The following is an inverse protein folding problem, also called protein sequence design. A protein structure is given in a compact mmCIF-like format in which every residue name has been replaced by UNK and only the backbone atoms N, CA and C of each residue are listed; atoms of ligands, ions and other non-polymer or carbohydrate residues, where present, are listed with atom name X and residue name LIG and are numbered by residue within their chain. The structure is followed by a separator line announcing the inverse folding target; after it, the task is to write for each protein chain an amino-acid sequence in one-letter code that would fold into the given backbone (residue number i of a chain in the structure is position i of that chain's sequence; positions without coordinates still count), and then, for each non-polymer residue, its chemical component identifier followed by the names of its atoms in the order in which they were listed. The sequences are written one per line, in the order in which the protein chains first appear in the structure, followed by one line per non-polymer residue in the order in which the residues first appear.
data_IF_858399098067
#
_entry.id   IF_858399098067
#
_cell.length_a   1.000
_cell.length_b   1.000
_cell.length_c   1.000
_cell.angle_alpha   90.00
_cell.angle_beta   90.00
_cell.angle_gamma   90.00
#
_symmetry.space_group_name_H-M   'P 1'
#
loop_
_entity.id
_entity.type
_entity.pdbx_description
1 polymer ?
#
# COMPACT_ATOMS: atom_id res chain seq x y z
N UNK A 1 16.58 0.07 20.14
CA UNK A 1 14.88 0.20 19.83
C UNK A 1 14.27 1.64 20.63
N UNK A 2 14.31 2.85 19.68
CA UNK A 2 14.09 3.92 20.34
C UNK A 2 12.75 4.03 19.91
N UNK A 3 11.31 4.41 20.57
CA UNK A 3 9.78 3.97 20.15
C UNK A 3 9.29 4.45 19.04
N UNK A 4 9.94 5.66 18.47
CA UNK A 4 9.31 6.55 17.41
C UNK A 4 10.19 5.49 16.00
N UNK A 5 11.25 4.66 16.28
CA UNK A 5 11.73 3.62 14.84
C UNK A 5 10.90 2.35 14.84
N UNK A 6 10.80 2.13 13.35
CA UNK A 6 9.90 1.11 13.00
C UNK A 6 11.31 0.09 11.78
N UNK A 7 11.31 -0.87 12.54
CA UNK A 7 12.33 -1.79 11.98
C UNK A 7 11.54 -3.10 11.11
N UNK A 8 11.14 -3.35 9.83
CA UNK A 8 10.04 -3.94 8.53
C UNK A 8 11.42 -4.85 8.16
N UNK A 9 10.96 -6.22 8.21
CA UNK A 9 12.09 -7.07 7.38
C UNK A 9 11.29 -7.91 6.59
N UNK A 10 11.84 -7.81 5.30
CA UNK A 10 11.39 -9.17 4.53
C UNK A 10 12.31 -9.95 4.12
N UNK A 11 12.45 -11.54 4.10
CA UNK A 11 13.71 -12.15 4.12
C UNK A 11 14.98 -11.20 3.90
N UNK A 12 15.30 -10.49 2.98
CA UNK A 12 17.08 -9.88 2.98
C UNK A 12 16.93 -8.77 3.29
N UNK A 13 15.65 -8.58 2.99
CA UNK A 13 15.47 -6.86 2.55
C UNK A 13 15.02 -6.69 4.36
N UNK A 14 15.99 -5.40 4.67
CA UNK A 14 15.55 -4.67 5.99
C UNK A 14 14.96 -3.43 5.62
N UNK A 15 14.51 -2.52 6.24
CA UNK A 15 13.91 -1.35 6.44
C UNK A 15 13.83 -0.83 7.51
N UNK A 16 14.53 0.68 7.70
CA UNK A 16 14.44 1.37 8.85
C UNK A 16 13.77 2.64 8.91
N UNK A 17 12.40 2.91 9.24
CA UNK A 17 11.62 3.83 9.40
C UNK A 17 11.75 4.35 10.89
N UNK A 18 12.30 5.82 10.34
CA UNK A 18 12.48 6.73 11.61
C UNK A 18 12.20 7.82 11.58
N UNK A 19 11.33 8.39 12.87
CA UNK A 19 10.80 9.94 12.77
C UNK A 19 12.10 10.93 12.98
N UNK A 20 12.10 11.73 11.67
CA UNK A 20 12.63 13.12 12.46
C UNK A 20 11.69 14.35 12.74
N UNK A 21 11.96 14.29 14.00
CA UNK A 21 11.39 15.57 14.55
C UNK A 21 12.17 16.81 14.83
N UNK A 22 11.56 18.01 14.62
CA UNK A 22 12.40 19.54 14.91
C UNK A 22 13.71 19.18 14.12
N UNK A 23 14.00 18.74 13.03
CA UNK A 23 15.17 18.30 12.68
C UNK A 23 16.17 17.76 13.09
N UNK A 24 15.67 16.80 14.80
CA UNK A 24 16.83 15.88 14.83
C UNK A 24 16.53 14.23 14.26
N UNK A 25 17.41 14.19 13.62
CA UNK A 25 17.73 12.97 13.48
C UNK A 25 18.32 11.90 13.82
N UNK A 26 18.67 12.09 15.06
CA UNK A 26 19.94 11.23 16.05
C UNK A 26 19.29 10.20 17.00
N UNK A 27 18.10 9.43 16.81
CA UNK A 27 17.25 9.03 17.08
C UNK A 27 17.42 7.40 16.05
N UNK A 28 17.05 8.32 14.19
CA UNK A 28 17.15 7.52 13.32
C UNK A 28 18.81 7.00 13.32
N UNK A 29 19.72 7.81 13.52
CA UNK A 29 21.09 7.30 13.08
C UNK A 29 22.01 6.72 14.29
N UNK A 30 21.37 6.51 15.34
CA UNK A 30 21.98 5.73 16.49
C UNK A 30 21.39 4.20 16.09
N UNK A 31 19.86 4.24 16.00
CA UNK A 31 19.22 3.16 15.56
C UNK A 31 19.84 2.55 14.45
N UNK A 32 20.52 2.99 13.09
CA UNK A 32 21.57 2.46 11.96
C UNK A 32 22.43 1.83 12.60
N UNK A 33 23.60 2.65 13.59
CA UNK A 33 24.21 2.36 13.83
C UNK A 33 24.39 1.12 14.33
N UNK A 34 23.51 1.34 15.73
CA UNK A 34 22.77 -0.19 16.14
C UNK A 34 22.95 -1.47 15.96
N UNK A 35 22.07 -1.13 14.21
CA UNK A 35 21.90 -2.30 13.58
C UNK A 35 23.46 -2.50 12.30
N UNK A 36 23.92 -1.64 12.58
CA UNK A 36 25.50 -2.35 11.73
C UNK A 36 26.33 -3.07 12.55
N UNK A 37 26.12 -2.27 14.05
CA UNK A 37 26.82 -3.53 14.89
C UNK A 37 26.43 -4.48 14.94
N UNK A 38 24.82 -4.87 15.24
CA UNK A 38 24.54 -5.92 15.15
C UNK A 38 24.94 -6.60 14.21
N UNK A 39 24.77 -6.46 12.66
CA UNK A 39 24.75 -6.88 11.64
C UNK A 39 26.23 -7.02 11.56
N UNK A 40 27.51 -6.59 11.75
CA UNK A 40 29.36 -6.93 12.57
C UNK A 40 29.47 -8.13 13.12
N UNK A 41 28.35 -7.94 14.58
CA UNK A 41 28.54 -8.89 15.36
C UNK A 41 28.44 -10.52 14.62
N UNK A 42 27.16 -10.66 13.73
CA UNK A 42 26.59 -11.95 13.64
C UNK A 42 26.89 -12.07 11.96
N UNK A 43 27.88 -11.72 11.86
CA UNK A 43 28.75 -11.83 10.32
C UNK A 43 27.79 -11.83 9.34
N UNK A 44 27.57 -10.51 9.58
CA UNK A 44 26.23 -10.27 8.28
C UNK A 44 27.17 -9.22 7.52
N UNK A 45 26.82 -9.00 5.96
CA UNK A 45 27.92 -7.81 5.45
C UNK A 45 26.49 -7.08 4.60
N UNK A 46 26.74 -5.67 5.12
CA UNK A 46 25.54 -4.70 5.01
C UNK A 46 26.31 -4.06 3.30
N UNK A 47 26.09 -4.44 2.60
CA UNK A 47 25.77 -3.91 0.99
C UNK A 47 25.52 -2.46 1.03
N UNK A 48 25.93 -1.72 1.09
CA UNK A 48 25.56 0.22 1.29
C UNK A 48 25.60 0.69 -0.03
N UNK A 49 26.03 0.22 -1.27
CA UNK A 49 25.40 0.37 -2.63
C UNK A 49 24.12 0.09 -3.15
N UNK A 50 23.55 -1.26 -2.37
CA UNK A 50 22.43 -1.41 -2.54
C UNK A 50 20.90 -0.76 -1.43
N UNK A 51 22.06 0.07 -0.47
CA UNK A 51 21.18 0.23 0.53
C UNK A 51 21.06 1.95 0.42
N UNK A 52 19.58 2.32 0.29
CA UNK A 52 19.27 3.53 -0.40
C UNK A 52 18.22 4.62 0.95
N UNK A 53 18.78 5.95 0.94
CA UNK A 53 18.27 6.40 1.82
C UNK A 53 16.97 7.20 1.38
N UNK A 54 15.96 7.24 1.80
CA UNK A 54 14.62 8.31 0.93
C UNK A 54 13.96 8.60 2.28
N UNK A 55 13.95 10.34 2.00
CA UNK A 55 13.27 11.16 3.00
C UNK A 55 12.21 12.11 2.64
N UNK A 56 11.14 11.95 3.62
CA UNK A 56 10.18 12.09 3.15
C UNK A 56 9.65 13.73 3.75
N UNK A 57 9.41 14.65 3.37
CA UNK A 57 9.50 15.95 4.22
C UNK A 57 8.60 16.96 3.07
N UNK A 58 7.32 17.09 4.18
CA UNK A 58 6.35 18.04 3.76
C UNK A 58 6.22 19.53 3.91
N UNK A 59 7.87 19.76 5.01
CA UNK A 59 7.20 21.23 5.55
C UNK A 59 7.27 22.17 4.13
N UNK A 60 7.27 23.79 4.14
CA UNK A 60 6.98 24.38 3.28
C UNK A 60 8.76 25.13 3.24
N UNK A 61 9.48 25.14 3.93
CA UNK A 61 11.12 25.47 4.16
C UNK A 61 11.19 24.18 4.74
N UNK A 62 12.40 23.50 3.30
CA UNK A 62 12.63 21.92 3.10
C UNK A 62 14.32 22.43 3.64
N UNK A 63 15.03 21.83 4.09
CA UNK A 63 16.10 21.69 4.76
C UNK A 63 17.17 20.92 3.84
N UNK A 64 18.35 20.74 3.45
CA UNK A 64 19.30 19.43 3.12
C UNK A 64 19.72 18.52 4.11
N UNK A 65 19.38 17.08 3.95
CA UNK A 65 20.33 16.19 5.11
C UNK A 65 21.20 15.94 4.51
N UNK A 66 22.00 15.76 5.83
CA UNK A 66 23.52 15.11 5.22
C UNK A 66 23.29 13.97 4.99
N UNK A 67 23.83 13.26 4.32
CA UNK A 67 23.42 11.51 3.82
C UNK A 67 24.11 10.68 5.13
N UNK A 68 23.75 9.82 5.28
CA UNK A 68 23.60 8.68 5.97
C UNK A 68 25.01 7.67 5.73
N UNK A 69 25.98 7.81 6.77
CA UNK A 69 26.89 7.18 6.70
C UNK A 69 26.90 5.51 7.05
N UNK A 70 27.22 4.53 6.44
CA UNK A 70 27.52 3.26 7.64
C UNK A 70 29.24 3.21 6.82
N UNK A 71 29.78 2.50 7.87
CA UNK A 71 31.00 1.83 7.56
C UNK A 71 31.84 3.20 6.91
N UNK A 72 31.93 4.63 7.01
CA UNK A 72 32.45 5.63 6.35
C UNK A 72 32.18 5.71 5.01
N UNK A 73 31.06 4.92 3.97
CA UNK A 73 30.76 5.04 3.03
C UNK A 73 29.35 5.96 2.98
N UNK A 74 28.91 6.50 2.30
CA UNK A 74 27.63 7.55 1.93
C UNK A 74 26.92 6.60 1.70
N UNK A 75 25.63 6.92 2.37
CA UNK A 75 23.84 6.01 1.39
C UNK A 75 23.79 6.95 0.23
N UNK A 76 23.26 6.41 -0.60
CA UNK A 76 22.48 7.37 -1.24
C UNK A 76 21.55 7.68 -0.98
N UNK A 77 20.95 9.22 -1.14
CA UNK A 77 19.63 9.73 -1.15
C UNK A 77 18.98 9.57 -2.40
N UNK A 78 17.26 8.96 -2.44
CA UNK A 78 17.04 8.66 -3.56
C UNK A 78 15.36 9.29 -3.73
N UNK A 79 15.00 10.01 -4.23
CA UNK A 79 13.58 10.49 -4.49
C UNK A 79 12.40 9.69 -5.08
N UNK A 80 13.09 8.31 -4.71
CA UNK A 80 11.87 7.24 -5.12
C UNK A 80 12.87 5.70 -4.85
N UNK A 81 12.08 4.62 -4.19
CA UNK A 81 12.27 3.69 -3.93
C UNK A 81 11.18 2.43 -4.41
N UNK A 82 11.44 1.03 -4.67
CA UNK A 82 10.61 0.06 -5.03
C UNK A 82 10.55 -0.29 -4.08
N UNK A 83 9.73 -1.06 -3.27
CA UNK A 83 9.81 -1.75 -2.36
C UNK A 83 8.58 -3.01 -2.61
N UNK A 84 8.92 -4.20 -2.31
CA UNK A 84 8.27 -5.17 -2.56
C UNK A 84 7.63 -5.01 -3.64
N UNK A 85 8.08 -4.79 -4.65
CA UNK A 85 7.46 -4.36 -5.83
C UNK A 85 6.71 -3.11 -6.59
N UNK A 86 6.58 -2.03 -5.07
CA UNK A 86 5.94 -0.80 -5.41
C UNK A 86 6.54 0.53 -5.37
N UNK A 87 6.70 1.08 -5.99
CA UNK A 87 7.15 2.39 -6.31
C UNK A 87 6.70 3.27 -5.15
N UNK A 88 7.53 3.94 -4.35
CA UNK A 88 7.01 4.82 -3.11
C UNK A 88 8.17 6.15 -3.63
N UNK A 89 7.46 7.44 -4.01
CA UNK A 89 7.95 8.47 -3.90
C UNK A 89 8.40 9.32 -2.50
N UNK A 90 9.38 10.05 -2.86
CA UNK A 90 9.31 11.39 -1.59
C UNK A 90 8.29 11.70 -1.14
N UNK A 91 7.56 12.57 -1.84
CA UNK A 91 6.45 13.56 -1.97
C UNK A 91 5.32 12.45 -1.71
N UNK A 92 5.16 11.55 -1.87
CA UNK A 92 4.15 10.11 -1.78
C UNK A 92 3.21 10.35 -3.03
N UNK A 93 3.77 10.43 -3.70
CA UNK A 93 3.10 10.62 -5.22
C UNK A 93 2.74 9.22 -5.62
N UNK A 94 2.01 8.84 -6.43
CA UNK A 94 1.67 7.16 -6.95
C UNK A 94 1.76 7.31 -8.75
N UNK A 95 2.55 8.27 -9.34
CA UNK A 95 2.63 8.64 -10.98
C UNK A 95 3.62 7.14 -11.17
N UNK A 96 4.41 7.23 -10.48
CA UNK A 96 5.99 6.21 -11.25
C UNK A 96 5.54 5.08 -11.28
N UNK A 97 4.82 4.42 -9.74
CA UNK A 97 3.89 3.37 -9.72
C UNK A 97 3.14 2.32 -10.57
N UNK A 98 2.20 3.51 -11.01
CA UNK A 98 1.00 3.76 -11.98
C UNK A 98 1.43 3.38 -13.06
N UNK A 99 2.07 4.34 -13.59
CA UNK A 99 2.82 4.24 -14.77
C UNK A 99 3.76 2.60 -15.34
N UNK A 100 4.71 2.36 -14.05
CA UNK A 100 5.22 0.68 -14.30
C UNK A 100 4.08 0.00 -14.28
N UNK A 101 3.04 0.03 -13.18
CA UNK A 101 1.58 -0.65 -13.31
C UNK A 101 1.44 -1.23 -15.01
N UNK A 102 1.19 0.09 -15.53
CA UNK A 102 0.62 0.09 -16.59
C UNK A 102 1.04 -0.16 -17.81
N UNK A 103 2.27 -0.07 -18.37
CA UNK A 103 3.93 -0.46 -19.14
C UNK A 103 3.62 -2.01 -18.72
N UNK A 104 3.47 -2.72 -17.76
CA UNK A 104 3.36 -4.16 -17.37
C UNK A 104 1.79 -4.70 -18.23
N UNK A 105 0.98 -4.17 -17.54
CA UNK A 105 0.03 -4.75 -18.20
C UNK A 105 -1.07 -4.18 -19.32
N UNK A 106 -0.06 -3.49 -19.84
CA UNK A 106 0.01 -3.15 -21.57
C UNK A 106 0.67 -4.38 -22.37
N UNK A 107 1.46 -4.54 -21.83
CA UNK A 107 2.34 -5.84 -22.61
C UNK A 107 1.72 -7.42 -22.83
N UNK A 108 1.03 -6.98 -21.25
CA UNK A 108 -0.15 -8.72 -21.06
C UNK A 108 -1.63 -8.85 -21.43
N UNK A 109 -2.27 -7.27 -22.39
CA UNK A 109 -2.83 -6.71 -23.08
C UNK A 109 -2.97 -6.92 -24.50
N UNK A 110 -1.07 -6.93 -24.90
CA UNK A 110 -1.20 -7.51 -26.13
C UNK A 110 -1.38 -9.01 -26.52
N UNK A 111 -0.70 -10.45 -25.45
CA UNK A 111 -1.12 -11.35 -25.54
C UNK A 111 -2.80 -11.76 -25.66
N UNK A 112 -3.55 -11.00 -25.13
CA UNK A 112 -4.98 -11.25 -24.57
C UNK A 112 -5.57 -10.73 -25.98
N UNK A 113 -5.32 -9.87 -26.46
CA UNK A 113 -5.19 -9.86 -28.19
C UNK A 113 -5.21 -10.67 -29.01
N UNK A 114 -3.85 -11.34 -28.97
CA UNK A 114 -3.81 -12.16 -29.78
C UNK A 114 -4.21 -13.82 -29.19
N UNK A 115 -4.84 -13.76 -27.95
CA UNK A 115 -5.54 -15.16 -27.66
C UNK A 115 -7.33 -14.63 -28.53
N UNK A 116 -7.44 -13.52 -28.16
CA UNK A 116 -8.91 -13.12 -28.95
C UNK A 116 -8.52 -13.42 -30.95
N UNK A 117 -7.23 -12.80 -31.54
CA UNK A 117 -6.89 -13.39 -33.02
C UNK A 117 -7.29 -14.40 -33.52
N UNK A 118 -6.46 -15.89 -31.57
CA UNK A 118 -6.88 -16.94 -32.16
C UNK A 118 -7.94 -17.24 -31.52
N UNK A 119 -9.24 -16.48 -32.03
CA UNK A 119 -10.65 -17.03 -31.65
C UNK A 119 -10.94 -17.76 -30.67
N UNK A 120 -10.56 -17.41 -29.65
CA UNK A 120 -10.66 -17.96 -28.37
C UNK A 120 -12.41 -17.27 -27.74
N UNK A 121 -13.05 -18.17 -27.05
CA UNK A 121 -14.40 -18.22 -26.49
C UNK A 121 -14.20 -16.93 -25.50
N UNK A 122 -14.58 -16.15 -24.94
CA UNK A 122 -14.73 -14.97 -24.26
C UNK A 122 -14.75 -15.10 -22.52
N UNK A 123 -15.25 -16.67 -22.04
CA UNK A 123 -14.95 -16.87 -20.75
C UNK A 123 -13.38 -17.38 -20.96
N UNK A 124 -12.81 -17.83 -21.60
CA UNK A 124 -11.50 -18.25 -21.47
C UNK A 124 -10.81 -17.03 -21.58
N UNK A 125 -10.93 -15.87 -22.31
CA UNK A 125 -9.88 -14.14 -22.41
C UNK A 125 -10.76 -14.02 -20.99
N UNK A 126 -11.41 -13.91 -20.21
CA UNK A 126 -11.74 -13.28 -19.26
C UNK A 126 -10.86 -14.01 -18.19
N UNK A 127 -10.58 -15.37 -17.82
CA UNK A 127 -9.90 -16.26 -16.99
C UNK A 127 -8.42 -15.41 -16.97
N UNK A 128 -7.97 -15.71 -18.53
CA UNK A 128 -6.87 -15.17 -18.70
C UNK A 128 -6.51 -13.27 -18.28
N UNK A 129 -7.58 -12.37 -18.66
CA UNK A 129 -7.23 -11.07 -18.02
C UNK A 129 -7.39 -11.26 -16.69
N UNK A 130 -8.19 -11.91 -15.77
CA UNK A 130 -8.46 -12.20 -14.44
C UNK A 130 -7.05 -12.37 -13.80
N UNK A 131 -5.86 -13.57 -14.39
CA UNK A 131 -4.77 -14.33 -13.84
C UNK A 131 -3.61 -13.09 -14.29
N UNK A 132 -3.95 -12.63 -15.39
CA UNK A 132 -2.66 -11.97 -15.64
C UNK A 132 -2.51 -10.11 -16.16
N UNK A 133 -3.72 -9.67 -16.29
CA UNK A 133 -3.59 -8.28 -16.19
C UNK A 133 -4.28 -8.35 -15.39
N UNK A 134 -5.79 -8.28 -14.71
CA UNK A 134 -5.64 -7.77 -13.40
C UNK A 134 -5.72 -7.55 -12.07
N UNK A 135 -4.59 -9.10 -11.71
CA UNK A 135 -3.42 -9.28 -11.05
C UNK A 135 -2.39 -8.52 -10.72
N UNK A 136 -1.74 -7.90 -11.70
CA UNK A 136 -1.18 -6.66 -11.70
C UNK A 136 -1.63 -5.58 -11.60
N UNK A 137 -2.84 -4.92 -11.90
CA UNK A 137 -3.71 -3.95 -11.57
C UNK A 137 -3.74 -3.44 -10.03
N UNK A 138 -4.37 -4.92 -9.81
CA UNK A 138 -4.77 -5.30 -8.09
C UNK A 138 -3.60 -5.44 -7.34
N UNK A 139 -2.60 -5.62 -7.56
CA UNK A 139 -1.44 -6.43 -6.76
C UNK A 139 -1.40 -4.78 -5.97
N UNK A 140 -1.72 -5.18 -4.22
CA UNK A 140 -1.02 -4.04 -3.44
C UNK A 140 -2.15 -2.70 -3.57
N UNK A 141 -3.23 -2.75 -4.54
CA UNK A 141 -4.03 -1.59 -4.78
C UNK A 141 -4.21 -1.19 -3.65
N UNK A 142 -4.64 -1.58 -2.65
CA UNK A 142 -5.16 -0.95 -1.31
C UNK A 142 -4.15 0.03 -0.75
N UNK A 143 -2.98 -0.04 -1.03
CA UNK A 143 -1.96 0.56 -0.42
C UNK A 143 -1.59 2.12 -1.08
N UNK A 144 -2.03 2.20 -2.59
CA UNK A 144 -1.80 3.01 -3.69
C UNK A 144 -2.72 3.59 -4.05
N UNK A 145 -4.23 2.89 -4.55
CA UNK A 145 -5.07 3.63 -5.47
C UNK A 145 -5.86 4.88 -4.75
N UNK A 146 -5.55 4.51 -3.73
CA UNK A 146 -6.98 5.46 -2.78
C UNK A 146 -6.06 7.15 -3.00
N UNK A 147 -4.87 7.07 -2.95
CA UNK A 147 -4.19 8.37 -3.30
C UNK A 147 -3.46 8.74 -4.47
N UNK A 148 -4.30 7.86 -5.35
CA UNK A 148 -4.17 8.58 -7.19
C UNK A 148 -4.68 9.81 -7.69
N UNK A 149 -4.01 10.10 -8.56
CA UNK A 149 -4.53 11.66 -9.21
C UNK A 149 -5.16 11.21 -10.04
N UNK A 150 -6.35 11.73 -10.22
CA UNK A 150 -7.46 11.87 -11.57
C UNK A 150 -6.94 10.97 -12.99
N UNK A 151 -6.01 11.73 -13.01
CA UNK A 151 -5.39 11.30 -14.36
C UNK A 151 -4.91 9.89 -13.92
N UNK A 152 -4.21 9.41 -13.26
CA UNK A 152 -3.43 8.21 -12.81
C UNK A 152 -5.19 7.28 -12.97
N UNK A 153 -5.77 7.65 -12.15
CA UNK A 153 -7.11 6.29 -12.30
C UNK A 153 -7.29 6.40 -13.47
N UNK A 154 -7.28 7.34 -14.54
CA UNK A 154 -7.98 7.72 -15.98
C UNK A 154 -7.37 6.31 -16.95
N UNK A 155 -5.79 6.81 -16.40
CA UNK A 155 -5.09 6.13 -17.13
C UNK A 155 -5.02 4.34 -16.97
N UNK A 156 -5.45 3.66 -15.42
CA UNK A 156 -5.30 2.29 -15.25
C UNK A 156 -7.01 2.13 -16.04
N UNK A 157 -8.04 2.81 -15.74
CA UNK A 157 -9.25 2.43 -16.27
C UNK A 157 -9.04 2.85 -17.72
N UNK A 158 -8.49 3.27 -18.51
CA UNK A 158 -8.16 2.65 -20.01
C UNK A 158 -7.29 1.48 -20.40
N UNK A 159 -7.13 0.30 -19.15
CA UNK A 159 -6.36 -0.57 -19.81
C UNK A 159 -7.48 -1.45 -19.47
N UNK A 160 -8.54 -1.50 -18.32
CA UNK A 160 -9.67 -2.22 -18.07
C UNK A 160 -10.41 -1.98 -19.68
N UNK A 161 -10.79 -1.08 -19.64
CA UNK A 161 -11.65 -0.40 -20.83
C UNK A 161 -11.22 -1.02 -22.03
N UNK A 162 -9.73 -1.91 -22.58
CA UNK A 162 -9.11 -1.88 -23.77
C UNK A 162 -9.51 -3.41 -23.79
N UNK A 163 -9.22 -4.05 -22.51
CA UNK A 163 -9.62 -5.42 -22.07
C UNK A 163 -10.94 -5.90 -22.40
N UNK A 164 -12.20 -5.00 -21.82
CA UNK A 164 -13.66 -5.19 -22.29
C UNK A 164 -13.72 -5.00 -23.55
N UNK A 165 -13.04 -4.21 -24.87
CA UNK A 165 -13.06 -4.22 -25.74
C UNK A 165 -12.77 -5.69 -26.75
N UNK A 166 -11.76 -5.90 -26.41
CA UNK A 166 -10.95 -7.37 -26.98
C UNK A 166 -11.72 -8.99 -26.35
N UNK A 167 -12.20 -8.60 -25.28
CA UNK A 167 -13.33 -9.69 -24.68
C UNK A 167 -14.65 -9.23 -25.02
N UNK A 168 -15.02 -8.71 -25.09
CA UNK A 168 -16.14 -8.08 -25.61
C UNK A 168 -17.72 -8.77 -24.56
N UNK A 169 -16.87 -8.12 -23.18
CA UNK A 169 -17.70 -8.46 -22.24
C UNK A 169 -17.56 -7.49 -21.05
N UNK A 170 -18.56 -6.80 -20.27
CA UNK A 170 -18.22 -5.86 -19.16
C UNK A 170 -17.52 -5.99 -18.05
N UNK A 171 -16.75 -5.46 -17.71
CA UNK A 171 -15.48 -5.92 -16.36
C UNK A 171 -15.55 -4.94 -15.44
N UNK A 172 -15.26 -5.56 -14.49
CA UNK A 172 -15.18 -4.52 -13.33
C UNK A 172 -14.64 -3.22 -13.47
N UNK A 173 -15.12 -1.79 -13.04
CA UNK A 173 -14.10 -0.85 -12.94
C UNK A 173 -12.87 -1.18 -11.94
N UNK A 174 -11.68 0.18 -12.66
CA UNK A 174 -10.65 -0.22 -11.74
C UNK A 174 -10.91 0.16 -10.22
N UNK A 175 -11.98 1.12 -10.05
CA UNK A 175 -12.50 1.56 -8.58
C UNK A 175 -13.16 0.55 -8.52
N UNK A 176 -13.67 -0.18 -8.78
CA UNK A 176 -14.73 -1.25 -8.34
C UNK A 176 -13.94 -2.38 -7.97
N UNK A 177 -12.76 -2.45 -8.34
CA UNK A 177 -11.85 -3.74 -8.24
C UNK A 177 -11.06 -3.45 -6.55
N UNK A 178 -10.45 -2.26 -6.84
CA UNK A 178 -10.39 -1.51 -5.53
C UNK A 178 -11.28 -1.27 -4.09
N UNK A 179 -12.68 -0.73 -4.17
CA UNK A 179 -13.48 -1.10 -3.30
C UNK A 179 -13.50 -2.43 -2.87
N UNK A 180 -13.87 -3.47 -3.52
CA UNK A 180 -14.08 -5.15 -2.88
C UNK A 180 -12.52 -5.42 -2.54
N UNK A 181 -11.57 -5.06 -2.86
CA UNK A 181 -10.63 -5.41 -2.25
C UNK A 181 -9.84 -4.91 -0.77
N UNK A 182 -10.38 -3.63 -1.06
CA UNK A 182 -10.48 -2.67 0.41
C UNK A 182 -11.48 -3.33 1.78
N UNK A 183 -13.05 -3.65 1.21
CA UNK A 183 -13.68 -4.67 1.62
C UNK A 183 -13.49 -5.98 2.12
N UNK A 184 -12.92 -6.08 1.31
CA UNK A 184 -12.26 -7.68 1.85
C UNK A 184 -11.07 -7.74 2.92
N UNK A 185 -10.46 -6.73 2.60
CA UNK A 185 -9.24 -6.66 3.77
C UNK A 185 -9.57 -6.20 5.10
N UNK A 186 -10.42 -5.35 5.18
CA UNK A 186 -11.08 -4.84 6.09
C UNK A 186 -12.19 -5.91 6.86
N UNK A 187 -12.55 -6.80 6.07
CA UNK A 187 -13.51 -7.93 6.84
C UNK A 187 -12.78 -9.06 7.60
N UNK A 188 -11.00 -8.96 6.69
CA UNK A 188 -10.50 -10.15 7.32
C UNK A 188 -9.94 -9.69 8.58
N UNK A 189 -9.71 -8.28 8.69
CA UNK A 189 -8.59 -7.42 9.98
C UNK A 189 -9.94 -7.74 11.06
N UNK A 190 -11.73 -7.52 10.92
CA UNK A 190 -12.16 -7.54 11.71
C UNK A 190 -12.52 -8.92 12.17
N UNK A 191 -12.21 -10.08 11.01
CA UNK A 191 -12.80 -11.10 11.84
C UNK A 191 -11.12 -11.54 12.64
N UNK A 192 -10.25 -11.40 12.50
CA UNK A 192 -9.08 -11.87 13.00
C UNK A 192 -8.75 -10.96 14.30
N UNK A 193 -8.72 -11.02 15.53
CA UNK A 193 -8.46 -10.48 16.77
C UNK A 193 -7.03 -10.40 17.11
N UNK A 194 -6.45 -11.39 16.50
CA UNK A 194 -5.00 -11.39 16.65
C UNK A 194 -4.42 -10.19 15.55
N UNK A 195 -4.98 -9.57 14.72
CA UNK A 195 -4.55 -8.81 13.13
C UNK A 195 -4.39 -7.69 13.92
N UNK A 196 -2.79 -7.10 13.73
CA UNK A 196 -2.02 -5.71 14.66
C UNK A 196 -3.08 -4.59 14.65
N UNK A 197 -4.08 -4.40 13.06
CA UNK A 197 -5.07 -3.06 12.91
C UNK A 197 -6.42 -4.12 13.49
N UNK A 198 -6.60 -4.63 14.10
CA UNK A 198 -7.87 -5.46 14.90
C UNK A 198 -8.22 -4.57 15.68
N UNK A 199 -7.68 -3.78 16.15
CA UNK A 199 -8.35 -2.21 17.12
C UNK A 199 -8.98 -0.89 16.06
N UNK A 200 -8.13 -0.89 15.29
CA UNK A 200 -8.32 0.06 14.67
C UNK A 200 -10.17 -0.04 13.65
N UNK A 201 -10.55 -1.37 14.28
CA UNK A 201 -12.09 -1.67 13.55
C UNK A 201 -12.72 -1.47 14.75
N UNK A 202 -12.58 -0.83 15.86
CA UNK A 202 -13.86 -0.81 16.57
C UNK A 202 -14.80 -0.30 16.61
N UNK A 203 -15.76 -1.37 17.08
CA UNK A 203 -17.25 -0.59 16.88
C UNK A 203 -17.63 0.77 18.24
N UNK A 204 -18.30 1.39 18.16
CA UNK A 204 -18.70 2.54 19.07
C UNK A 204 -19.83 1.82 19.70
N UNK A 205 -20.35 2.29 20.83
CA UNK A 205 -21.08 1.85 21.54
C UNK A 205 -22.68 1.60 20.84
N UNK A 206 -22.99 2.36 20.14
CA UNK A 206 -24.01 1.97 19.44
C UNK A 206 -24.28 1.14 18.38
N UNK A 207 -23.37 0.63 18.16
CA UNK A 207 -22.98 -1.17 17.06
C UNK A 207 -22.81 -0.51 15.35
N UNK A 208 -23.21 0.51 15.43
CA UNK A 208 -23.58 1.22 13.66
C UNK A 208 -22.13 2.18 13.17
N UNK A 209 -21.24 2.43 14.31
CA UNK A 209 -20.10 3.05 13.15
C UNK A 209 -18.88 2.52 13.83
N UNK A 210 -17.71 2.30 13.00
CA UNK A 210 -16.45 2.29 13.23
C UNK A 210 -15.59 3.18 14.37
N UNK A 211 -15.01 3.20 15.08
CA UNK A 211 -14.43 4.23 15.63
C UNK A 211 -13.60 4.83 14.84
N UNK A 212 -13.00 6.73 14.48
CA UNK A 212 -12.18 7.28 13.71
C UNK A 212 -11.19 7.60 14.15
N UNK A 213 -10.16 6.90 13.97
CA UNK A 213 -8.19 7.25 13.66
C UNK A 213 -8.80 8.56 14.25
N UNK A 214 -8.25 9.32 15.08
CA UNK A 214 -8.22 10.33 16.04
C UNK A 214 -6.94 11.05 14.66
N UNK A 215 -7.22 12.50 14.11
CA UNK A 215 -6.21 12.51 13.04
C UNK A 215 -6.21 14.62 12.99
N UNK A 216 -5.54 15.11 12.95
CA UNK A 216 -5.53 16.81 12.63
C UNK A 216 -5.14 16.70 11.38
N UNK A 217 -4.82 15.77 10.34
CA UNK A 217 -5.06 16.39 8.58
C UNK A 217 -6.08 15.22 8.14
N UNK A 218 -7.20 16.02 7.37
CA UNK A 218 -7.32 15.46 6.16
C UNK A 218 -6.94 14.33 5.75
N UNK A 219 -5.58 14.42 4.95
CA UNK A 219 -4.73 13.59 4.22
C UNK A 219 -4.56 12.15 5.40
N UNK A 220 -4.93 11.72 6.51
CA UNK A 220 -4.42 10.96 7.36
C UNK A 220 -6.22 10.25 7.67
N UNK A 221 -7.17 11.57 7.95
CA UNK A 221 -8.53 11.06 8.14
C UNK A 221 -9.04 10.02 6.42
N UNK A 222 -8.70 10.88 5.27
CA UNK A 222 -8.45 9.66 4.06
C UNK A 222 -7.98 8.48 3.47
N UNK A 223 -7.12 7.98 4.38
CA UNK A 223 -6.20 6.94 4.35
C UNK A 223 -6.50 5.53 4.63
N UNK A 224 -6.54 4.71 3.53
CA UNK A 224 -5.67 3.37 3.26
C UNK A 224 -7.04 2.15 3.41
N UNK A 225 -7.98 2.56 4.37
CA UNK A 225 -9.05 1.82 4.76
C UNK A 225 -10.03 2.10 5.12
N UNK A 226 -9.98 3.90 5.43
CA UNK A 226 -10.92 4.51 6.69
C UNK A 226 -11.81 5.37 5.28
N UNK A 227 -11.36 6.16 4.68
CA UNK A 227 -12.47 7.20 4.05
C UNK A 227 -13.95 5.75 3.18
N UNK A 228 -13.51 4.63 2.60
CA UNK A 228 -13.99 4.29 1.50
C UNK A 228 -15.02 3.01 2.01
N UNK A 229 -14.78 2.93 3.55
CA UNK A 229 -15.14 1.45 4.05
C UNK A 229 -15.91 2.14 5.16
N UNK A 230 -16.18 3.43 5.41
CA UNK A 230 -16.37 4.43 6.18
C UNK A 230 -17.74 4.63 5.38
N UNK A 231 -17.54 5.34 4.38
CA UNK A 231 -19.03 5.72 3.67
C UNK A 231 -19.63 4.61 3.04
N UNK A 232 -19.24 3.67 3.31
CA UNK A 232 -20.43 2.45 2.80
C UNK A 232 -20.08 1.06 3.57
N UNK A 233 -20.55 1.79 5.06
CA UNK A 233 -20.89 0.91 6.22
C UNK A 233 -22.16 0.25 5.85
N UNK A 234 -22.98 0.13 5.07
CA UNK A 234 -24.13 -0.42 4.94
C UNK A 234 -23.92 -1.33 4.10
N UNK A 235 -22.59 -1.56 3.58
CA UNK A 235 -22.08 -3.21 2.01
C UNK A 235 -21.31 -3.75 2.99
N UNK A 236 -20.74 -3.77 4.63
CA UNK A 236 -19.93 -4.68 5.37
C UNK A 236 -21.46 -5.20 6.60
N UNK A 237 -21.23 -6.45 6.28
CA UNK A 237 -22.26 -7.05 7.12
C UNK A 237 -22.21 -6.80 8.82
N UNK A 238 -23.07 -6.04 9.22
CA UNK A 238 -22.52 -6.29 10.81
C UNK A 238 -22.95 -8.04 11.14
N UNK A 239 -21.23 -8.32 12.16
CA UNK A 239 -21.49 -9.42 11.85
C UNK A 239 -22.31 -9.53 13.59
N UNK A 240 -23.78 -10.59 13.05
CA UNK A 240 -24.22 -10.80 13.86
C UNK A 240 -23.59 -11.81 14.72
N UNK A 241 -23.32 -10.89 15.93
CA UNK A 241 -23.11 -11.46 17.51
C UNK A 241 -24.57 -11.39 18.19
N UNK A 242 -24.84 -12.52 18.80
CA UNK A 242 -26.30 -12.67 19.67
C UNK A 242 -26.14 -11.93 20.38
N UNK A 243 -27.35 -11.39 20.72
CA UNK A 243 -28.09 -10.18 21.58
C UNK A 243 -27.99 -10.89 23.00
N UNK A 244 -26.83 -10.56 23.65
CA UNK A 244 -26.79 -10.42 24.97
C UNK A 244 -28.02 -9.97 25.70
N UNK A 245 -28.91 -10.50 25.95
CA UNK A 245 -29.97 -10.49 27.10
C UNK A 245 -29.71 -9.59 27.91
N UNK A 246 -30.49 -8.44 28.37
CA UNK A 246 -30.58 -8.12 29.89
C UNK A 246 -30.54 -9.12 30.63
N UNK A 247 -29.83 -9.23 31.57
CA UNK A 247 -30.43 -10.14 32.63
C UNK A 247 -30.37 -8.70 34.16
N UNK A 248 -31.79 -8.06 34.00
CA UNK A 248 -31.28 -7.23 35.35
C UNK A 248 -31.24 -8.32 36.75
N UNK A 249 -30.19 -7.79 37.72
CA UNK A 249 -30.50 -8.33 39.36
C UNK A 249 -29.20 -6.78 39.70
#
# INVERSE_FOLDING_TARGET
MHSSNHIIKFTDDMTVVGLINKDNESAYREEVQELVSWCEVNNLYLNVDKTKEMIVDFRRARRDHSPLAINGSSVEIVKNIKFLGVHIAENLTWTLNTSSITKRAQQRLYFLWKLREAHLPSPILTTFYRGTVESILSSCIITWFGNCTAFDRKTLQRIVRTAEKIIGVSLPSITNIYITRCIRKATNIVKDPTHPSHELFTLLPSGRRYRSIQSCTSRLCDRLLNSDIKNRQNEVPPCHLPAVGNVAS
#
